data_IF_047373530043
#
_entry.id   IF_047373530043
#
_cell.length_a   1.000
_cell.length_b   1.000
_cell.length_c   1.000
_cell.angle_alpha   90.00
_cell.angle_beta   90.00
_cell.angle_gamma   90.00
#
_symmetry.space_group_name_H-M   'P 1'
#
loop_
_entity.id
_entity.type
_entity.pdbx_description
1 polymer ?
#
# COMPACT_ATOMS: atom_id res chain seq x y z
N UNK A 1 -14.98 -23.29 1.87
CA UNK A 1 -15.75 -21.83 1.99
C UNK A 1 -15.76 -21.30 0.36
N UNK A 2 -16.93 -21.11 -0.19
CA UNK A 2 -17.38 -21.13 -1.39
C UNK A 2 -17.55 -19.23 -1.46
N UNK A 3 -16.32 -18.46 -1.74
CA UNK A 3 -16.70 -17.10 -2.17
C UNK A 3 -17.12 -16.65 -3.13
N UNK A 4 -18.35 -15.34 -2.52
CA UNK A 4 -19.48 -15.23 -3.61
C UNK A 4 -18.68 -13.38 -3.59
N UNK A 5 -19.68 -12.77 -4.79
CA UNK A 5 -19.21 -11.52 -5.35
C UNK A 5 -20.13 -10.73 -4.10
N UNK A 6 -19.61 -10.00 -3.39
CA UNK A 6 -19.29 -8.75 -2.41
C UNK A 6 -19.06 -9.30 -1.37
N UNK A 7 -18.10 -10.54 -1.41
CA UNK A 7 -17.37 -10.34 0.21
C UNK A 7 -16.14 -10.12 0.17
N UNK A 8 -16.04 -9.46 1.67
CA UNK A 8 -14.98 -9.32 2.35
C UNK A 8 -13.75 -10.02 1.83
N UNK A 9 -12.51 -10.30 1.16
CA UNK A 9 -11.62 -10.40 0.86
C UNK A 9 -10.29 -10.43 1.23
N UNK A 10 -9.12 -11.26 1.71
CA UNK A 10 -7.89 -10.63 2.10
C UNK A 10 -7.24 -11.36 0.66
N UNK A 11 -6.42 -10.37 0.43
CA UNK A 11 -5.18 -10.70 -0.78
C UNK A 11 -3.82 -10.70 -0.34
N UNK A 12 -2.56 -11.49 0.05
CA UNK A 12 -2.14 -11.03 0.60
C UNK A 12 -2.20 -10.19 1.92
N UNK A 13 -1.66 -9.24 2.44
CA UNK A 13 -1.96 -8.46 3.49
C UNK A 13 -3.12 -7.54 3.18
N UNK A 14 -3.43 -7.49 2.28
CA UNK A 14 -4.22 -6.27 1.65
C UNK A 14 -6.05 -6.77 1.83
N UNK A 15 -6.81 -5.99 2.36
CA UNK A 15 -8.26 -6.18 2.33
C UNK A 15 -8.93 -5.35 1.27
N UNK A 16 -10.13 -6.59 0.42
CA UNK A 16 -10.65 -5.54 -0.54
C UNK A 16 -12.20 -6.43 -0.04
N UNK A 17 -12.91 -6.06 -1.59
CA UNK A 17 -14.04 -6.52 -1.69
C UNK A 17 -14.06 -7.89 -3.15
N UNK A 18 -14.53 -8.65 -2.98
CA UNK A 18 -14.59 -9.51 -4.24
C UNK A 18 -15.64 -9.04 -5.37
N UNK A 19 -16.10 -8.18 -6.55
CA UNK A 19 -16.27 -8.11 -7.19
C UNK A 19 -16.81 -8.89 -8.41
N UNK A 20 -16.02 -10.37 -8.70
CA UNK A 20 -16.54 -11.05 -9.62
C UNK A 20 -15.77 -12.31 -9.77
N UNK A 21 -16.14 -13.10 -10.00
CA UNK A 21 -15.48 -14.52 -9.85
C UNK A 21 -15.71 -14.95 -11.33
N UNK A 22 -14.16 -15.15 -11.99
CA UNK A 22 -14.26 -15.96 -13.39
C UNK A 22 -13.65 -16.88 -13.53
N UNK A 23 -13.76 -17.79 -13.27
CA UNK A 23 -13.58 -19.70 -13.90
C UNK A 23 -12.25 -19.72 -12.57
N UNK A 24 -10.77 -19.42 -12.98
CA UNK A 24 -9.74 -19.51 -11.54
C UNK A 24 -9.00 -18.17 -11.18
N UNK A 25 -10.20 -17.14 -11.90
CA UNK A 25 -9.16 -15.31 -11.50
C UNK A 25 -10.85 -14.98 -10.67
N UNK A 26 -10.28 -13.69 -10.01
CA UNK A 26 -10.94 -13.45 -9.21
C UNK A 26 -11.18 -11.76 -9.27
N UNK A 27 -11.89 -10.95 -9.72
CA UNK A 27 -11.69 -9.66 -9.58
C UNK A 27 -11.92 -8.73 -7.95
N UNK A 28 -11.39 -8.32 -7.55
CA UNK A 28 -11.16 -7.37 -6.02
C UNK A 28 -10.75 -6.33 -6.16
N UNK A 29 -11.89 -5.46 -5.33
CA UNK A 29 -11.37 -3.96 -5.23
C UNK A 29 -10.60 -3.78 -3.90
N UNK A 30 -9.16 -3.09 -3.75
CA UNK A 30 -8.54 -2.82 -2.91
C UNK A 30 -8.19 -1.27 -2.48
N UNK A 31 -8.44 -0.52 -1.35
CA UNK A 31 -7.87 0.31 -1.00
C UNK A 31 -8.49 1.46 -2.73
N UNK A 32 -9.84 1.23 -3.32
CA UNK A 32 -10.15 1.92 -4.53
C UNK A 32 -9.45 1.13 -5.86
N UNK A 33 -8.44 0.27 -5.99
CA UNK A 33 -8.05 -0.27 -7.28
C UNK A 33 -8.58 -1.51 -7.89
N UNK A 34 -9.45 -2.02 -8.53
CA UNK A 34 -9.51 -3.18 -9.06
C UNK A 34 -8.42 -3.89 -9.62
N UNK A 35 -8.48 -4.98 -9.33
CA UNK A 35 -7.40 -6.16 -9.57
C UNK A 35 -7.81 -7.47 -10.16
N UNK A 36 -7.33 -8.10 -10.89
CA UNK A 36 -7.74 -9.90 -11.16
C UNK A 36 -6.49 -10.20 -10.40
N UNK A 37 -7.07 -11.46 -9.67
CA UNK A 37 -6.07 -11.86 -8.94
C UNK A 37 -6.15 -13.47 -8.82
N UNK A 38 -5.78 -14.74 -9.08
CA UNK A 38 -6.06 -15.72 -8.66
C UNK A 38 -7.21 -16.19 -7.37
N UNK A 39 -7.57 -17.29 -7.47
CA UNK A 39 -8.64 -17.55 -6.79
C UNK A 39 -8.44 -17.40 -5.18
N UNK A 40 -7.13 -18.28 -5.66
CA UNK A 40 -6.84 -19.63 -4.73
C UNK A 40 -5.90 -18.82 -3.86
N UNK A 41 -5.72 -17.25 -4.06
CA UNK A 41 -4.80 -16.83 -3.12
C UNK A 41 -5.36 -15.88 -2.57
N UNK A 42 -6.97 -15.79 -2.42
CA UNK A 42 -7.97 -15.18 -1.79
C UNK A 42 -8.33 -16.09 -0.45
N UNK A 43 -8.52 -15.27 0.66
CA UNK A 43 -9.04 -15.78 2.08
C UNK A 43 -10.36 -15.00 2.09
N UNK A 44 -11.10 -15.71 2.38
CA UNK A 44 -12.68 -15.49 3.37
C UNK A 44 -12.52 -14.47 4.48
N UNK A 45 -12.84 -13.53 5.20
CA UNK A 45 -12.47 -13.14 6.45
C UNK A 45 -13.70 -13.32 6.82
N UNK A 46 -13.48 -14.33 7.52
CA UNK A 46 -15.45 -15.03 7.73
C UNK A 46 -15.19 -16.39 9.17
N UNK A 47 -13.75 -17.02 9.22
CA UNK A 47 -13.92 -17.83 10.14
C UNK A 47 -12.57 -17.16 10.59
N UNK A 48 -12.98 -17.17 12.02
CA UNK A 48 -12.45 -17.51 13.55
C UNK A 48 -12.68 -18.53 14.06
N UNK A 49 -12.67 -19.80 14.16
CA UNK A 49 -12.59 -21.06 14.88
C UNK A 49 -12.53 -20.62 16.18
N UNK A 50 -13.53 -20.29 17.22
CA UNK A 50 -13.82 -20.50 18.53
C UNK A 50 -12.93 -21.68 19.41
N UNK A 51 -11.93 -22.08 19.14
CA UNK A 51 -10.98 -23.13 20.02
C UNK A 51 -10.21 -22.53 21.05
N UNK A 52 -10.50 -22.43 22.17
CA UNK A 52 -9.44 -21.81 23.64
C UNK A 52 -8.09 -22.92 23.41
N UNK A 53 -7.19 -21.94 24.00
CA UNK A 53 -6.06 -22.90 24.71
C UNK A 53 -4.82 -21.91 24.74
N UNK A 54 -4.94 -21.70 26.09
CA UNK A 54 -3.86 -20.97 27.20
C UNK A 54 -2.57 -19.93 26.48
N UNK A 55 -1.90 -19.11 27.25
CA UNK A 55 -1.18 -17.80 26.74
C UNK A 55 0.27 -18.05 26.70
N UNK A 56 0.40 -17.97 25.61
CA UNK A 56 2.10 -17.54 25.74
C UNK A 56 2.32 -16.12 25.49
N UNK A 57 3.48 -15.60 26.08
CA UNK A 57 3.93 -14.23 26.50
C UNK A 57 4.33 -13.57 25.14
N UNK A 58 4.19 -13.31 24.04
CA UNK A 58 4.46 -12.75 22.90
C UNK A 58 3.99 -11.13 23.16
N UNK A 59 5.40 -10.61 23.41
CA UNK A 59 5.83 -8.97 22.81
C UNK A 59 4.50 -8.29 22.25
N UNK A 60 4.43 -7.20 22.85
CA UNK A 60 3.13 -6.26 22.84
C UNK A 60 3.31 -5.67 21.55
N UNK A 61 2.84 -6.49 20.26
CA UNK A 61 2.57 -5.98 18.84
C UNK A 61 1.55 -4.95 19.53
N UNK A 62 1.85 -3.61 19.26
CA UNK A 62 0.80 -2.70 19.33
C UNK A 62 -0.33 -2.65 18.43
N UNK A 63 -1.13 -3.03 18.64
CA UNK A 63 -1.98 -3.14 17.80
C UNK A 63 -2.82 -2.01 17.46
N UNK A 64 -2.57 -0.65 16.88
CA UNK A 64 -2.97 0.41 16.71
C UNK A 64 -3.97 0.33 15.33
N UNK A 65 -4.79 0.18 16.38
CA UNK A 65 -6.42 0.77 15.40
C UNK A 65 -6.20 2.07 15.93
N UNK A 66 -5.59 2.87 14.46
CA UNK A 66 -6.18 4.44 14.92
C UNK A 66 -7.12 4.65 13.79
N UNK A 67 -8.16 5.04 14.40
CA UNK A 67 -8.73 5.90 13.46
C UNK A 67 -8.26 7.37 14.16
N UNK A 68 -7.29 8.38 13.51
CA UNK A 68 -6.88 9.08 13.34
C UNK A 68 -6.66 9.77 11.90
N UNK A 69 -7.08 10.25 11.19
CA UNK A 69 -7.03 11.37 10.21
C UNK A 69 -6.49 10.88 9.05
N UNK A 70 -6.94 9.86 8.28
CA UNK A 70 -6.26 9.32 7.41
C UNK A 70 -4.95 9.66 6.23
N UNK A 71 -4.07 9.52 6.97
CA UNK A 71 -2.78 9.45 6.21
C UNK A 71 -2.52 9.00 5.07
N UNK A 72 -2.44 9.45 3.82
CA UNK A 72 -2.44 8.71 2.38
C UNK A 72 -0.97 7.74 2.80
N UNK A 73 -1.16 6.16 2.11
CA UNK A 73 -0.02 5.71 1.69
C UNK A 73 0.01 6.16 0.36
N UNK A 74 -0.10 6.89 -0.22
CA UNK A 74 0.32 6.98 -1.51
C UNK A 74 0.04 8.62 -2.04
N UNK A 75 1.02 9.28 -2.72
CA UNK A 75 1.34 10.59 -3.22
C UNK A 75 1.24 10.44 -4.90
N UNK A 76 0.72 11.23 -5.66
CA UNK A 76 0.63 11.26 -7.32
C UNK A 76 1.21 12.68 -7.62
N UNK A 77 2.40 12.93 -8.54
CA UNK A 77 2.70 13.90 -9.32
C UNK A 77 2.67 13.54 -10.52
N UNK A 78 1.41 12.71 -10.91
CA UNK A 78 1.54 12.91 -12.33
C UNK A 78 0.91 14.63 -12.86
N UNK A 79 1.73 15.08 -13.82
CA UNK A 79 1.51 16.13 -14.33
C UNK A 79 1.82 17.57 -13.53
N UNK A 80 2.71 17.59 -12.69
CA UNK A 80 3.48 18.04 -11.81
C UNK A 80 4.80 19.00 -12.52
N UNK A 81 5.13 20.40 -12.41
CA UNK A 81 6.24 20.68 -12.42
C UNK A 81 7.28 20.11 -11.56
N UNK A 82 8.50 20.56 -11.27
CA UNK A 82 9.68 19.67 -10.89
C UNK A 82 9.66 19.76 -9.26
N UNK A 83 9.68 21.31 -9.19
CA UNK A 83 9.68 21.99 -7.84
C UNK A 83 8.29 21.91 -6.86
N UNK A 84 7.16 21.53 -7.80
CA UNK A 84 5.94 21.55 -7.22
C UNK A 84 6.32 19.66 -6.67
N UNK A 85 6.49 19.09 -7.39
CA UNK A 85 6.76 17.32 -7.25
C UNK A 85 7.70 17.26 -5.80
N UNK A 86 8.27 18.17 -5.87
CA UNK A 86 9.36 17.60 -4.97
C UNK A 86 8.59 18.45 -3.53
N UNK A 87 8.10 19.87 -3.54
CA UNK A 87 7.10 20.20 -2.19
C UNK A 87 5.97 19.23 -1.76
N UNK A 88 5.54 18.84 -2.90
CA UNK A 88 4.15 17.67 -2.59
C UNK A 88 5.18 16.38 -1.88
N UNK A 89 6.36 15.89 -2.45
CA UNK A 89 6.99 15.16 -1.82
C UNK A 89 7.25 14.81 -0.32
N UNK A 90 7.40 16.25 0.27
CA UNK A 90 8.50 16.17 1.05
C UNK A 90 7.54 16.68 2.21
N UNK A 91 6.06 17.16 2.14
CA UNK A 91 5.14 17.16 2.49
C UNK A 91 4.49 16.10 3.19
N UNK A 92 4.38 15.10 2.03
CA UNK A 92 3.99 14.03 2.14
C UNK A 92 4.78 12.96 3.17
N UNK A 93 6.04 12.82 2.96
CA UNK A 93 7.14 11.89 3.30
C UNK A 93 7.26 12.75 5.40
N UNK A 94 6.88 13.97 5.37
CA UNK A 94 6.66 14.37 6.71
C UNK A 94 5.47 13.90 7.42
N UNK A 95 4.43 14.17 6.82
CA UNK A 95 3.39 13.90 7.08
C UNK A 95 3.23 12.09 7.35
N UNK A 96 3.84 11.55 6.76
CA UNK A 96 4.04 9.69 6.80
C UNK A 96 4.92 9.45 7.97
N UNK A 97 5.89 10.32 7.93
CA UNK A 97 6.53 9.85 9.31
C UNK A 97 5.92 10.17 10.66
N UNK A 98 4.84 11.47 10.92
CA UNK A 98 4.49 12.03 11.94
C UNK A 98 3.30 10.40 11.98
N UNK A 99 2.80 9.91 11.45
CA UNK A 99 1.84 9.10 11.50
C UNK A 99 2.79 7.89 11.73
N UNK A 100 3.94 7.41 11.51
CA UNK A 100 4.39 6.19 12.11
C UNK A 100 4.16 5.42 10.74
N UNK A 101 3.71 5.59 10.04
CA UNK A 101 3.79 5.06 8.83
C UNK A 101 5.25 4.22 8.43
N UNK A 102 5.11 3.04 8.10
CA UNK A 102 5.83 2.15 7.59
C UNK A 102 6.64 2.02 6.35
N UNK A 103 5.83 2.26 5.23
CA UNK A 103 6.35 2.38 3.70
C UNK A 103 5.27 3.38 3.30
N UNK A 104 5.57 3.83 2.20
CA UNK A 104 4.93 4.77 1.39
C UNK A 104 4.99 4.57 0.06
N UNK A 105 4.28 5.11 -1.12
CA UNK A 105 4.32 5.07 -2.83
C UNK A 105 4.13 6.47 -3.40
N UNK A 106 5.37 6.74 -3.99
CA UNK A 106 4.91 8.18 -4.69
C UNK A 106 5.22 7.44 -6.08
N UNK A 107 3.87 7.93 -6.63
CA UNK A 107 3.27 8.14 -7.81
C UNK A 107 4.13 8.97 -8.85
N UNK A 108 4.95 8.44 -9.60
CA UNK A 108 5.64 9.84 -10.94
C UNK A 108 4.90 9.73 -11.96
N UNK A 109 4.75 8.50 -12.41
CA UNK A 109 3.89 8.24 -14.17
C UNK A 109 5.58 7.63 -14.59
N UNK A 110 5.41 6.55 -15.78
CA UNK A 110 6.14 6.14 -16.69
C UNK A 110 7.02 6.77 -18.02
N UNK A 111 6.54 8.20 -17.72
CA UNK A 111 7.20 8.90 -18.80
C UNK A 111 8.53 8.95 -19.42
N UNK A 112 8.73 10.04 -19.57
CA UNK A 112 10.46 10.58 -20.15
C UNK A 112 11.50 10.32 -18.36
N UNK A 113 10.63 9.79 -17.79
CA UNK A 113 11.37 9.46 -15.96
C UNK A 113 11.81 11.13 -15.53
N UNK A 114 11.36 12.11 -15.62
CA UNK A 114 12.29 13.44 -15.53
C UNK A 114 12.00 13.32 -13.97
N UNK A 115 10.75 13.03 -13.57
CA UNK A 115 10.23 13.28 -12.16
C UNK A 115 10.77 11.82 -11.30
N UNK A 116 10.88 11.20 -11.85
CA UNK A 116 11.30 9.93 -11.36
C UNK A 116 12.29 9.54 -10.59
N UNK A 117 13.54 10.54 -11.45
CA UNK A 117 14.60 11.02 -11.66
C UNK A 117 14.87 12.09 -10.53
N UNK A 118 14.22 13.17 -10.16
CA UNK A 118 14.16 13.91 -9.41
C UNK A 118 13.93 13.52 -8.11
N UNK A 119 12.82 12.78 -7.73
CA UNK A 119 12.24 12.24 -6.65
C UNK A 119 13.58 10.98 -6.14
N UNK A 120 13.88 10.52 -6.97
CA UNK A 120 15.27 9.33 -6.89
C UNK A 120 16.00 10.48 -5.95
N UNK A 121 16.53 11.58 -6.51
CA UNK A 121 17.70 12.08 -6.23
C UNK A 121 17.26 13.07 -4.50
N UNK A 122 16.11 13.85 -4.35
CA UNK A 122 15.45 14.03 -3.17
C UNK A 122 15.60 12.93 -2.24
N UNK A 123 15.17 11.85 -2.35
CA UNK A 123 15.07 10.63 -1.21
C UNK A 123 16.33 10.02 -0.76
N UNK A 124 17.51 10.05 -2.03
CA UNK A 124 18.81 9.60 -1.62
C UNK A 124 19.48 10.55 -0.18
N UNK A 125 19.09 12.21 -0.37
CA UNK A 125 19.51 13.36 0.45
C UNK A 125 18.72 13.27 1.88
N UNK A 126 17.60 12.59 1.88
CA UNK A 126 16.73 13.02 2.55
C UNK A 126 17.12 12.20 4.40
N UNK A 127 17.40 13.05 5.21
CA UNK A 127 17.84 12.61 6.31
C UNK A 127 17.58 11.30 6.88
N UNK A 128 16.30 11.19 7.15
CA UNK A 128 15.19 9.97 7.52
C UNK A 128 14.70 8.90 6.60
N UNK A 129 15.09 8.85 4.92
CA UNK A 129 14.68 7.84 4.37
C UNK A 129 16.12 7.25 4.06
N UNK A 130 16.20 5.86 4.68
CA UNK A 130 17.36 4.70 4.38
C UNK A 130 16.83 3.89 3.18
N UNK A 131 15.68 3.27 3.02
CA UNK A 131 16.23 2.18 1.45
C UNK A 131 14.59 3.00 0.98
N UNK A 132 14.98 3.14 -0.52
CA UNK A 132 13.81 3.11 -1.12
C UNK A 132 14.25 2.35 -2.69
N UNK A 133 13.07 1.96 -3.59
CA UNK A 133 13.28 0.82 -4.73
C UNK A 133 12.45 1.87 -5.62
N UNK A 134 12.60 1.29 -7.22
CA UNK A 134 11.46 1.28 -8.16
C UNK A 134 10.56 0.28 -8.21
N UNK A 135 9.09 0.50 -8.07
CA UNK A 135 8.20 -0.52 -8.42
C UNK A 135 8.85 -1.26 -9.63
N UNK A 136 9.00 -2.81 -9.93
CA UNK A 136 8.96 -3.68 -11.01
C UNK A 136 7.86 -3.33 -12.33
N UNK A 137 8.50 -3.56 -13.14
CA UNK A 137 7.72 -3.74 -13.83
C UNK A 137 7.16 -2.05 -14.82
N UNK A 138 7.78 -1.47 -14.48
CA UNK A 138 7.90 0.28 -15.00
C UNK A 138 6.79 0.90 -14.42
N UNK A 139 6.05 0.31 -13.59
CA UNK A 139 5.01 1.31 -13.48
C UNK A 139 4.75 3.06 -13.03
N UNK A 140 5.88 3.31 -13.09
CA UNK A 140 5.78 5.02 -12.76
C UNK A 140 5.80 5.05 -11.07
N UNK A 141 6.67 3.82 -10.00
CA UNK A 141 6.10 3.93 -8.65
C UNK A 141 7.50 4.00 -8.16
N UNK A 142 7.84 4.66 -7.07
CA UNK A 142 8.74 4.92 -6.48
C UNK A 142 8.15 4.10 -4.82
N UNK A 143 8.64 3.35 -4.32
CA UNK A 143 8.39 2.62 -3.01
C UNK A 143 9.12 3.31 -1.89
N UNK A 144 8.99 3.84 -0.82
CA UNK A 144 9.93 4.25 0.20
C UNK A 144 9.36 3.64 1.88
N UNK A 145 10.82 3.40 1.88
CA UNK A 145 10.67 2.71 3.61
C UNK A 145 10.69 4.14 4.71
N UNK A 146 10.53 4.00 5.73
CA UNK A 146 9.85 5.21 6.50
C UNK A 146 10.90 4.84 7.91
#
# INVERSE_FOLDING_TARGET
IILKEGDKVKYRSHKGELISIRGKDATIIVDGLKMRVPLSQLKHRGDTPTLKLQPKPRKPKVEVSVEKSGASVSVKLLGMYADEAIDTVDKFLSDALVNHLSEVQIIHGTGGGVLAKLVGEYLKNHPKIGTFYRMPGNLGITVVEL
#
